data_IF_744880178570
#
_entry.id   IF_744880178570
#
_cell.length_a   1.000
_cell.length_b   1.000
_cell.length_c   1.000
_cell.angle_alpha   90.00
_cell.angle_beta   90.00
_cell.angle_gamma   90.00
#
_symmetry.space_group_name_H-M   'P 1'
#
loop_
_entity.id
_entity.type
_entity.pdbx_description
1 polymer ?
#
# COMPACT_ATOMS: atom_id res chain seq x y z
N UNK A 1 -0.88 32.93 13.08
CA UNK A 1 -2.50 31.79 13.10
C UNK A 1 -2.43 31.81 11.24
N UNK A 2 -2.40 29.98 11.13
CA UNK A 2 -2.98 29.47 9.74
C UNK A 2 -4.12 30.16 9.16
N UNK A 3 -4.12 30.70 7.99
CA UNK A 3 -5.46 30.84 7.57
C UNK A 3 -5.77 29.64 6.71
N UNK A 4 -7.00 29.72 6.38
CA UNK A 4 -7.77 28.35 5.45
C UNK A 4 -6.90 28.25 4.13
N UNK A 5 -6.24 29.30 3.60
CA UNK A 5 -5.75 28.82 2.23
C UNK A 5 -4.32 28.14 2.71
N UNK A 6 -3.63 28.29 3.76
CA UNK A 6 -2.98 27.51 4.57
C UNK A 6 -3.25 26.40 4.68
N UNK A 7 -4.02 26.30 5.30
CA UNK A 7 -4.36 24.52 5.63
C UNK A 7 -4.62 23.68 4.44
N UNK A 8 -5.43 24.61 3.60
CA UNK A 8 -5.89 23.95 2.35
C UNK A 8 -4.18 23.29 1.46
N UNK A 9 -3.43 24.00 1.27
CA UNK A 9 -2.15 23.72 0.75
C UNK A 9 -1.77 22.33 1.39
N UNK A 10 -1.18 22.89 2.79
CA UNK A 10 -0.56 21.79 3.85
C UNK A 10 -1.77 20.57 3.54
N UNK A 11 -2.84 20.07 3.55
CA UNK A 11 -3.98 19.15 3.11
C UNK A 11 -3.83 18.61 2.08
N UNK A 12 -3.25 19.44 0.62
CA UNK A 12 -2.93 19.05 -0.64
C UNK A 12 -1.73 18.71 -0.68
N UNK A 13 -0.54 18.97 0.19
CA UNK A 13 0.96 18.20 0.14
C UNK A 13 0.38 16.90 0.73
N UNK A 14 -0.28 17.04 1.84
CA UNK A 14 -0.45 15.28 2.86
C UNK A 14 -1.13 14.58 1.59
N UNK A 15 -2.30 15.14 0.82
CA UNK A 15 -2.66 13.98 -0.01
C UNK A 15 -1.92 13.70 -0.75
N UNK A 16 -1.21 14.43 -1.42
CA UNK A 16 -0.08 13.94 -2.91
C UNK A 16 0.89 13.37 -2.03
N UNK A 17 1.24 13.18 -0.75
CA UNK A 17 2.56 12.38 -0.25
C UNK A 17 1.75 10.90 -0.35
N UNK A 18 0.20 11.02 -0.10
CA UNK A 18 -0.46 9.60 0.68
C UNK A 18 -0.52 9.01 -0.69
N UNK A 19 -0.86 9.40 -1.87
CA UNK A 19 -1.15 9.12 -3.18
C UNK A 19 0.25 8.68 -3.48
N UNK A 20 1.32 9.16 -3.36
CA UNK A 20 2.69 8.76 -3.78
C UNK A 20 2.65 7.11 -3.00
N UNK A 21 2.19 7.35 -1.64
CA UNK A 21 2.64 5.78 -0.92
C UNK A 21 1.86 5.07 -1.68
N UNK A 22 0.64 4.99 -1.83
CA UNK A 22 -0.11 4.17 -2.14
C UNK A 22 0.57 3.70 -3.95
N UNK A 23 0.69 4.34 -4.80
CA UNK A 23 2.12 4.01 -5.73
C UNK A 23 2.84 3.14 -5.45
N UNK A 24 3.61 3.35 -4.29
CA UNK A 24 4.88 2.56 -3.85
C UNK A 24 3.99 1.53 -3.46
N UNK A 25 2.84 1.22 -2.98
CA UNK A 25 2.09 -0.06 -2.43
C UNK A 25 2.16 -0.52 -3.76
N UNK A 26 1.94 -0.49 -4.66
CA UNK A 26 1.29 -1.04 -6.11
C UNK A 26 2.23 -1.87 -6.53
N UNK A 27 3.19 -0.79 -6.73
CA UNK A 27 4.73 -1.59 -7.05
C UNK A 27 5.11 -2.68 -6.35
N UNK A 28 5.03 -2.24 -4.73
CA UNK A 28 5.52 -3.22 -4.22
C UNK A 28 4.86 -4.96 -4.02
N UNK A 29 3.60 -4.60 -4.42
CA UNK A 29 2.82 -6.14 -4.83
C UNK A 29 3.02 -6.58 -5.74
N UNK A 30 3.50 -5.75 -6.75
CA UNK A 30 4.00 -6.50 -8.00
C UNK A 30 5.38 -7.05 -7.23
N UNK A 31 5.89 -6.40 -7.14
CA UNK A 31 7.47 -7.42 -6.47
C UNK A 31 7.04 -8.66 -5.93
N UNK A 32 5.96 -8.16 -5.06
CA UNK A 32 6.21 -9.56 -3.50
C UNK A 32 5.44 -10.46 -4.69
N UNK A 33 4.64 -10.48 -5.99
CA UNK A 33 3.70 -11.07 -6.76
C UNK A 33 5.16 -11.87 -7.52
N UNK A 34 6.15 -11.15 -8.56
CA UNK A 34 6.96 -11.62 -8.98
C UNK A 34 7.94 -12.83 -7.77
N UNK A 35 8.29 -12.05 -6.66
CA UNK A 35 8.82 -13.24 -6.48
C UNK A 35 8.44 -13.98 -5.64
N UNK A 36 7.12 -14.23 -5.63
CA UNK A 36 6.33 -15.52 -4.89
C UNK A 36 6.49 -16.35 -6.36
N UNK A 37 5.81 -15.95 -7.76
CA UNK A 37 6.06 -17.06 -8.92
C UNK A 37 7.70 -17.32 -9.09
N UNK A 38 8.49 -17.05 -8.58
CA UNK A 38 10.26 -17.08 -8.45
C UNK A 38 9.89 -18.24 -7.75
N UNK A 39 9.36 -18.10 -6.09
CA UNK A 39 9.77 -19.01 -5.47
C UNK A 39 8.76 -20.44 -6.16
N UNK A 40 7.55 -20.41 -6.48
CA UNK A 40 7.11 -21.36 -6.96
C UNK A 40 7.73 -22.28 -8.03
N UNK A 41 8.71 -21.34 -9.14
CA UNK A 41 9.17 -22.09 -10.11
C UNK A 41 10.57 -22.51 -9.34
N UNK A 42 10.81 -22.39 -8.22
CA UNK A 42 12.04 -22.74 -7.65
C UNK A 42 11.59 -24.13 -7.06
N UNK A 43 10.36 -24.10 -6.51
CA UNK A 43 9.71 -25.22 -6.10
C UNK A 43 9.42 -26.56 -6.91
N UNK A 44 9.52 -26.17 -8.25
CA UNK A 44 9.17 -27.17 -9.43
C UNK A 44 8.68 -28.53 -8.89
N UNK A 45 7.18 -28.50 -8.49
CA UNK A 45 6.56 -29.69 -8.01
C UNK A 45 6.61 -30.32 -6.70
N UNK A 46 7.73 -29.73 -6.09
CA UNK A 46 8.51 -29.94 -4.62
C UNK A 46 8.47 -28.66 -3.64
N UNK A 47 7.17 -28.95 -2.90
CA UNK A 47 7.58 -27.55 -1.88
C UNK A 47 8.06 -27.83 -0.30
N UNK A 48 9.59 -27.83 -0.50
CA UNK A 48 9.85 -27.74 0.97
C UNK A 48 9.65 -27.06 1.90
N UNK A 49 9.35 -27.05 3.53
CA UNK A 49 8.82 -26.58 4.04
C UNK A 49 9.08 -25.01 4.15
N UNK A 50 10.59 -24.98 3.97
CA UNK A 50 11.15 -23.64 4.07
C UNK A 50 10.30 -22.89 2.98
N UNK A 51 10.14 -22.80 1.70
CA UNK A 51 9.89 -22.06 0.71
C UNK A 51 8.13 -21.79 0.71
N UNK A 52 7.40 -23.18 1.85
CA UNK A 52 6.19 -23.14 1.50
C UNK A 52 6.00 -21.75 3.01
N UNK A 53 6.91 -21.93 4.03
CA UNK A 53 6.44 -20.94 4.75
C UNK A 53 6.85 -19.07 4.25
N UNK A 54 7.55 -19.43 3.25
CA UNK A 54 8.28 -18.12 2.57
C UNK A 54 7.05 -18.00 1.85
N UNK A 55 6.85 -18.70 0.98
CA UNK A 55 5.01 -18.52 -0.11
C UNK A 55 4.07 -18.28 1.25
N UNK A 56 4.14 -18.40 2.36
CA UNK A 56 2.79 -17.63 3.47
C UNK A 56 2.89 -16.51 3.99
N UNK A 57 4.38 -16.31 4.18
CA UNK A 57 4.73 -14.49 4.61
C UNK A 57 4.84 -13.29 3.40
N UNK A 58 5.06 -13.95 2.43
CA UNK A 58 4.87 -13.17 1.10
C UNK A 58 3.58 -13.06 0.90
N UNK A 59 2.56 -13.78 1.26
CA UNK A 59 1.56 -13.61 0.95
C UNK A 59 0.79 -12.92 1.77
N UNK A 60 0.92 -12.83 2.97
CA UNK A 60 0.70 -12.05 4.33
C UNK A 60 1.31 -10.58 4.18
N UNK A 61 2.41 -10.51 3.86
CA UNK A 61 2.78 -9.11 3.75
C UNK A 61 1.86 -8.28 2.46
N UNK A 62 1.22 -9.19 1.23
CA UNK A 62 0.66 -8.30 -0.13
C UNK A 62 -0.50 -7.90 0.61
N UNK A 63 -0.97 -8.88 1.64
CA UNK A 63 -2.50 -8.68 2.43
C UNK A 63 -2.57 -7.31 3.30
N UNK A 64 -1.02 -7.06 4.01
CA UNK A 64 -1.11 -6.15 4.90
C UNK A 64 -0.70 -4.92 4.17
N UNK A 65 -0.06 -4.96 2.68
CA UNK A 65 0.11 -3.75 2.15
C UNK A 65 -1.44 -3.08 1.25
N UNK A 66 -2.14 -3.78 1.00
CA UNK A 66 -3.68 -3.72 0.09
C UNK A 66 -4.10 -3.48 1.23
N UNK A 67 -4.33 -4.03 2.56
CA UNK A 67 -4.79 -3.33 3.93
C UNK A 67 -4.54 -1.60 4.13
N UNK A 68 -3.01 -1.60 4.42
CA UNK A 68 -2.50 -0.26 4.03
C UNK A 68 -2.94 1.02 2.85
N UNK A 69 -2.97 0.71 2.24
CA UNK A 69 -3.84 1.18 0.47
C UNK A 69 -4.98 1.34 1.06
N UNK A 70 -5.91 0.46 1.51
CA UNK A 70 -7.21 0.89 1.57
C UNK A 70 -7.60 1.96 2.78
N UNK A 71 -6.71 1.67 3.79
CA UNK A 71 -6.46 3.08 5.15
C UNK A 71 -6.08 4.08 4.30
N UNK A 72 -5.39 4.35 3.69
CA UNK A 72 -4.65 5.16 2.98
C UNK A 72 -5.82 6.11 1.89
N UNK A 73 -6.54 5.12 0.95
CA UNK A 73 -8.05 6.10 0.94
C UNK A 73 -8.62 6.58 1.53
N UNK A 74 -8.88 5.85 2.72
CA UNK A 74 -9.86 6.27 3.81
C UNK A 74 -9.19 7.65 4.19
N UNK A 75 -7.98 7.80 4.58
CA UNK A 75 -7.49 8.88 5.03
C UNK A 75 -7.49 10.18 4.24
N UNK A 76 -7.14 9.61 2.71
CA UNK A 76 -7.48 11.13 1.79
C UNK A 76 -9.00 11.42 1.62
N UNK A 77 -10.11 10.68 1.61
CA UNK A 77 -11.20 10.95 1.02
C UNK A 77 -11.57 11.90 2.92
N UNK A 78 -11.02 11.40 4.24
CA UNK A 78 -11.51 11.74 5.12
C UNK A 78 -11.03 13.62 5.42
N UNK A 79 -9.95 13.68 4.58
CA UNK A 79 -9.01 14.93 4.98
C UNK A 79 -9.70 15.95 3.32
N UNK A 80 -9.99 15.65 2.34
CA UNK A 80 -10.66 16.25 1.46
C UNK A 80 -12.12 16.23 1.73
N UNK A 81 -12.86 15.71 3.06
CA UNK A 81 -14.54 15.74 2.87
C UNK A 81 -14.02 17.07 3.59
N UNK A 82 -13.53 17.27 4.56
CA UNK A 82 -12.98 18.09 6.12
C UNK A 82 -13.17 18.93 5.01
N UNK A 83 -11.96 19.80 3.84
CA UNK A 83 -12.24 20.66 3.50
C UNK A 83 -13.33 20.93 2.55
N UNK A 84 -14.15 19.88 1.87
CA UNK A 84 -15.00 20.13 0.98
C UNK A 84 -16.49 20.10 1.39
N UNK A 85 -16.82 19.74 2.70
CA UNK A 85 -17.54 19.43 3.36
C UNK A 85 -18.56 21.04 4.00
N UNK A 86 -17.47 21.68 3.80
CA UNK A 86 -17.98 22.90 4.13
C UNK A 86 -19.14 23.79 3.35
#
# INVERSE_FOLDING_TARGET
MAGVEEMRSWVAVATEKARSGIAAIAQASLELDEARGALATASSGREPAELARSQSLLAEADRSLAEARDTLYEGIAAAEGYLGGR
#
